data_IF_328660982575
#
_entry.id   IF_328660982575
#
_cell.length_a   1.000
_cell.length_b   1.000
_cell.length_c   1.000
_cell.angle_alpha   90.00
_cell.angle_beta   90.00
_cell.angle_gamma   90.00
#
_symmetry.space_group_name_H-M   'P 1'
#
loop_
_entity.id
_entity.type
_entity.pdbx_description
1 polymer ?
#
# COMPACT_ATOMS: atom_id res chain seq x y z
N UNK A 1 -25.05 -24.22 -6.43
CA UNK A 1 -25.14 -23.54 -8.05
C UNK A 1 -24.22 -24.63 -8.93
N UNK A 2 -25.08 -25.55 -9.33
CA UNK A 2 -24.55 -26.75 -10.39
C UNK A 2 -23.78 -26.08 -11.65
N UNK A 3 -23.83 -25.25 -11.65
CA UNK A 3 -23.01 -24.49 -12.92
C UNK A 3 -21.48 -24.25 -11.80
N UNK A 4 -21.18 -24.25 -11.21
CA UNK A 4 -19.76 -24.26 -10.63
C UNK A 4 -19.06 -25.33 -11.25
N UNK A 5 -19.46 -26.85 -11.14
CA UNK A 5 -18.65 -27.68 -12.05
C UNK A 5 -18.02 -27.59 -12.98
N UNK A 6 -19.00 -27.08 -14.15
CA UNK A 6 -18.33 -26.87 -15.43
C UNK A 6 -16.96 -26.07 -15.86
N UNK A 7 -16.93 -24.64 -14.42
CA UNK A 7 -16.18 -23.65 -14.75
C UNK A 7 -15.14 -23.78 -14.29
N UNK A 8 -15.00 -24.43 -12.98
CA UNK A 8 -13.66 -25.03 -12.49
C UNK A 8 -12.84 -26.63 -13.32
N UNK A 9 -12.56 -25.74 -13.48
CA UNK A 9 -11.06 -27.03 -13.66
C UNK A 9 -9.97 -26.56 -12.49
N UNK A 10 -9.30 -27.87 -11.88
CA UNK A 10 -8.91 -27.49 -11.30
C UNK A 10 -7.58 -26.58 -11.18
N UNK A 11 -7.83 -25.32 -10.77
CA UNK A 11 -6.76 -23.90 -11.12
C UNK A 11 -5.22 -24.85 -11.00
N UNK A 12 -4.36 -24.55 -12.46
CA UNK A 12 -3.01 -24.66 -12.94
C UNK A 12 -2.48 -24.30 -11.83
N UNK A 13 -1.39 -25.02 -10.74
CA UNK A 13 -0.41 -24.48 -9.47
C UNK A 13 0.16 -23.27 -10.14
N UNK A 14 0.08 -22.44 -11.19
CA UNK A 14 0.70 -21.30 -11.87
C UNK A 14 -0.58 -20.38 -12.29
N UNK A 15 -1.44 -20.50 -11.93
CA UNK A 15 -2.68 -19.28 -12.25
C UNK A 15 -2.95 -18.59 -11.27
N UNK A 16 -2.09 -17.49 -11.56
CA UNK A 16 -2.26 -16.18 -11.34
C UNK A 16 -1.10 -14.94 -11.64
N UNK A 17 -1.96 -13.28 -11.88
CA UNK A 17 -2.55 -13.07 -11.53
C UNK A 17 -3.83 -13.20 -13.06
N UNK A 18 -5.02 -12.23 -12.21
CA UNK A 18 -6.41 -12.45 -13.33
C UNK A 18 -5.92 -11.07 -13.80
N UNK A 19 -6.20 -10.94 -15.04
CA UNK A 19 -5.87 -9.30 -15.86
C UNK A 19 -7.39 -8.99 -16.02
N UNK A 20 -7.84 -8.11 -15.69
CA UNK A 20 -9.19 -7.22 -16.03
C UNK A 20 -8.49 -6.54 -17.68
N UNK A 21 -9.28 -6.84 -18.83
CA UNK A 21 -9.17 -5.94 -20.27
C UNK A 21 -9.74 -4.69 -20.17
N UNK A 22 -10.05 -3.76 -19.88
CA UNK A 22 -11.02 -2.64 -19.87
C UNK A 22 -11.13 -2.37 -21.07
N UNK A 23 -10.47 -2.34 -22.60
CA UNK A 23 -10.88 -2.35 -23.31
C UNK A 23 -12.21 -2.92 -23.75
N UNK A 24 -11.62 -4.47 -23.84
CA UNK A 24 -13.50 -5.40 -24.03
C UNK A 24 -13.81 -5.97 -23.09
N UNK A 25 -13.33 -5.42 -21.80
CA UNK A 25 -14.76 -5.71 -20.42
C UNK A 25 -14.22 -7.00 -20.00
N UNK A 26 -13.31 -7.83 -20.78
CA UNK A 26 -13.00 -9.30 -20.45
C UNK A 26 -11.82 -9.12 -19.39
N UNK A 27 -12.14 -10.40 -18.35
CA UNK A 27 -11.45 -11.38 -17.27
C UNK A 27 -10.59 -12.10 -18.01
N UNK A 28 -9.03 -12.07 -17.94
CA UNK A 28 -8.25 -13.20 -18.69
C UNK A 28 -7.81 -13.50 -17.55
N UNK A 29 -7.42 -15.07 -17.41
CA UNK A 29 -6.66 -15.80 -16.41
C UNK A 29 -5.60 -16.25 -17.58
N UNK A 30 -4.58 -15.78 -17.40
CA UNK A 30 -3.68 -16.20 -18.21
C UNK A 30 -3.10 -17.13 -17.40
N UNK A 31 -2.80 -18.13 -17.89
CA UNK A 31 -1.14 -19.16 -17.26
C UNK A 31 0.14 -18.42 -16.95
N UNK A 32 0.81 -18.36 -16.05
CA UNK A 32 1.88 -17.91 -16.07
C UNK A 32 3.14 -18.37 -17.19
N UNK A 33 4.30 -18.18 -17.30
CA UNK A 33 5.06 -18.78 -18.15
C UNK A 33 6.15 -19.83 -16.95
N UNK A 34 5.62 -19.24 -15.55
CA UNK A 34 6.67 -19.91 -14.74
C UNK A 34 5.66 -20.30 -13.69
N UNK A 35 6.00 -20.57 -12.60
CA UNK A 35 5.23 -21.10 -11.16
C UNK A 35 5.69 -19.76 -10.69
N UNK A 36 3.99 -19.52 -10.17
CA UNK A 36 3.51 -18.05 -9.10
C UNK A 36 4.30 -18.49 -7.50
N UNK A 37 3.93 -17.40 -6.62
CA UNK A 37 4.45 -17.66 -5.82
C UNK A 37 3.16 -18.19 -4.73
N UNK A 38 3.56 -18.17 -3.96
CA UNK A 38 2.31 -18.79 -2.49
C UNK A 38 1.73 -17.45 -2.17
N UNK A 39 0.27 -17.70 -2.49
CA UNK A 39 -0.57 -16.55 -1.73
C UNK A 39 -1.57 -16.88 -0.57
N UNK A 40 -1.97 -15.69 -0.37
CA UNK A 40 -3.16 -16.41 0.87
C UNK A 40 -3.48 -14.62 0.82
N UNK A 41 -3.94 -14.45 2.43
CA UNK A 41 -4.78 -12.84 2.90
C UNK A 41 -3.36 -11.98 3.26
N UNK A 42 -3.96 -11.13 3.36
CA UNK A 42 -3.02 -9.32 3.62
C UNK A 42 -2.00 -9.70 3.24
N UNK A 43 -1.13 -10.18 1.67
CA UNK A 43 0.08 -10.19 0.55
C UNK A 43 -0.12 -8.84 0.46
N UNK A 44 1.07 -8.19 -0.02
CA UNK A 44 1.44 -6.78 -0.88
C UNK A 44 1.47 -6.83 -2.12
N UNK A 45 0.77 -6.27 -3.26
CA UNK A 45 1.47 -6.02 -4.44
C UNK A 45 1.12 -4.54 -5.10
N UNK A 46 2.47 -4.34 -5.77
CA UNK A 46 2.78 -2.73 -6.03
C UNK A 46 2.98 -3.44 -7.21
N UNK A 47 2.52 -2.64 -8.35
CA UNK A 47 2.82 -2.20 -9.76
C UNK A 47 4.17 -1.33 -9.67
N UNK A 48 5.00 -1.76 -10.90
CA UNK A 48 6.05 -0.69 -10.71
C UNK A 48 6.24 -0.43 -12.40
N UNK A 49 5.76 0.89 -12.62
CA UNK A 49 5.33 1.19 -13.72
C UNK A 49 6.88 1.31 -14.90
N UNK A 50 8.02 2.07 -13.89
CA UNK A 50 9.52 2.30 -14.63
C UNK A 50 9.54 1.07 -15.01
N UNK A 51 9.41 -0.27 -14.52
CA UNK A 51 9.43 -1.61 -14.81
C UNK A 51 8.51 -2.62 -15.91
N UNK A 52 7.69 -1.98 -15.50
CA UNK A 52 6.76 -3.00 -16.52
C UNK A 52 6.54 -4.06 -15.32
N UNK A 53 6.78 -4.39 -13.83
CA UNK A 53 7.00 -5.41 -13.38
C UNK A 53 5.53 -5.53 -12.22
N UNK A 54 4.92 -5.98 -11.61
CA UNK A 54 4.50 -6.09 -10.14
C UNK A 54 5.46 -6.74 -9.34
N UNK A 55 5.94 -5.74 -7.87
CA UNK A 55 6.36 -6.70 -6.74
C UNK A 55 5.20 -6.84 -5.69
N UNK A 56 5.43 -8.43 -5.75
CA UNK A 56 4.63 -8.92 -4.79
C UNK A 56 5.27 -9.54 -3.24
N UNK A 57 4.54 -9.35 -2.10
CA UNK A 57 5.66 -9.80 -1.18
C UNK A 57 4.56 -10.68 -0.54
N UNK A 58 4.66 -12.02 -0.05
CA UNK A 58 3.93 -12.89 0.90
C UNK A 58 4.20 -12.61 2.16
N UNK A 59 3.05 -11.78 2.70
CA UNK A 59 3.16 -11.63 4.10
C UNK A 59 4.60 -11.02 4.47
N UNK A 60 5.85 -11.42 5.20
CA UNK A 60 7.33 -10.79 5.26
C UNK A 60 8.42 -12.01 4.71
N UNK A 61 7.89 -12.80 3.90
CA UNK A 61 8.38 -14.16 3.86
C UNK A 61 9.31 -13.77 1.96
N UNK A 62 8.43 -14.28 1.33
CA UNK A 62 8.84 -14.27 0.12
C UNK A 62 8.81 -12.94 -0.74
N UNK A 63 9.77 -12.51 -1.09
CA UNK A 63 9.50 -11.99 -2.70
C UNK A 63 9.30 -12.05 -4.09
N UNK A 64 8.95 -12.03 -4.97
CA UNK A 64 8.62 -12.30 -6.15
C UNK A 64 7.96 -10.83 -6.93
N UNK A 65 8.74 -10.53 -7.96
CA UNK A 65 8.39 -10.16 -9.44
C UNK A 65 7.97 -10.99 -10.17
N UNK A 66 6.92 -9.92 -10.73
CA UNK A 66 6.18 -10.37 -12.01
C UNK A 66 6.30 -9.67 -13.18
N UNK A 67 7.08 -9.95 -14.20
CA UNK A 67 7.09 -9.29 -15.37
C UNK A 67 6.06 -9.58 -16.38
N UNK A 68 5.32 -8.36 -16.66
CA UNK A 68 3.93 -8.19 -17.45
C UNK A 68 4.00 -8.18 -19.13
N UNK A 69 5.49 -8.41 -19.65
CA UNK A 69 5.95 -8.26 -20.83
C UNK A 69 6.05 -9.90 -21.16
N UNK A 70 6.99 -10.81 -20.03
CA UNK A 70 6.99 -11.82 -20.48
C UNK A 70 6.17 -12.80 -19.93
N UNK A 71 5.45 -12.10 -19.20
CA UNK A 71 4.04 -12.92 -18.54
C UNK A 71 4.80 -14.22 -17.52
N UNK A 72 5.78 -14.14 -16.55
CA UNK A 72 6.73 -14.70 -16.06
C UNK A 72 6.71 -14.12 -14.16
N UNK A 73 6.49 -15.04 -13.55
CA UNK A 73 6.84 -14.74 -12.35
C UNK A 73 8.54 -15.25 -11.66
N UNK A 74 9.31 -14.63 -11.19
CA UNK A 74 10.62 -14.65 -10.84
C UNK A 74 10.76 -14.42 -9.11
N UNK A 75 11.04 -15.81 -8.42
CA UNK A 75 11.30 -15.52 -6.93
C UNK A 75 12.80 -14.84 -6.81
N UNK A 76 12.48 -13.89 -5.79
CA UNK A 76 13.75 -12.86 -5.63
C UNK A 76 14.39 -13.53 -4.18
N UNK A 77 15.48 -13.30 -3.88
CA UNK A 77 16.27 -13.67 -2.43
C UNK A 77 16.63 -12.70 -1.89
N UNK A 78 15.92 -11.86 -1.24
CA UNK A 78 16.13 -10.49 -0.53
C UNK A 78 17.29 -10.14 0.58
N UNK A 79 18.56 -9.39 0.45
CA UNK A 79 19.31 -9.65 1.82
C UNK A 79 18.67 -8.65 2.44
N UNK A 80 19.30 -8.72 3.75
CA UNK A 80 19.02 -7.82 5.26
C UNK A 80 18.00 -8.16 5.81
N UNK A 81 17.56 -7.42 7.28
CA UNK A 81 16.53 -7.86 7.93
C UNK A 81 15.69 -8.15 7.25
N UNK A 82 14.67 -8.74 7.44
CA UNK A 82 13.02 -8.42 7.06
C UNK A 82 12.25 -8.12 7.60
N UNK A 83 11.09 -7.53 7.33
CA UNK A 83 10.00 -6.54 8.07
C UNK A 83 9.86 -7.78 9.36
N UNK A 84 9.82 -7.01 10.66
CA UNK A 84 9.42 -7.51 11.82
C UNK A 84 7.87 -8.08 12.02
N UNK A 85 7.01 -7.61 10.74
CA UNK A 85 5.83 -7.94 11.14
C UNK A 85 4.85 -8.67 9.57
N UNK A 86 3.52 -8.99 10.29
CA UNK A 86 3.26 -10.27 9.30
C UNK A 86 2.56 -9.75 8.30
N UNK A 87 0.92 -9.82 8.25
CA UNK A 87 -0.22 -9.39 7.03
C UNK A 87 -0.31 -8.02 6.85
N UNK A 88 -1.42 -7.90 5.91
CA UNK A 88 -2.23 -6.20 5.81
C UNK A 88 -1.31 -4.95 5.94
N UNK A 89 0.17 -5.22 5.57
CA UNK A 89 0.79 -4.09 5.73
C UNK A 89 0.66 -3.42 4.66
N UNK A 90 0.69 -2.29 4.76
CA UNK A 90 0.00 -0.59 4.15
C UNK A 90 1.98 -0.19 3.52
N UNK A 91 1.71 0.23 1.92
CA UNK A 91 3.21 0.32 1.32
C UNK A 91 2.95 1.20 -0.13
N UNK A 92 3.74 1.67 -0.23
CA UNK A 92 4.29 2.74 -1.57
C UNK A 92 5.35 2.56 -2.18
N UNK A 93 5.43 2.54 -3.90
CA UNK A 93 6.57 3.10 -4.24
C UNK A 93 7.24 4.06 -4.30
N UNK A 94 7.95 4.51 -4.41
CA UNK A 94 8.75 5.33 -4.14
C UNK A 94 9.60 5.45 -6.06
N UNK A 95 9.51 6.20 -6.89
CA UNK A 95 9.75 6.02 -8.16
C UNK A 95 10.80 6.86 -8.51
N UNK A 96 11.39 7.81 -7.43
CA UNK A 96 12.34 8.74 -7.83
C UNK A 96 13.34 7.68 -7.17
N UNK A 97 13.33 6.78 -6.40
CA UNK A 97 14.74 6.12 -5.74
C UNK A 97 14.25 4.30 -6.33
N UNK A 98 13.07 4.12 -6.51
CA UNK A 98 13.32 2.96 -6.98
C UNK A 98 12.99 1.73 -5.68
N UNK A 99 12.35 2.54 -4.50
CA UNK A 99 11.99 2.07 -3.37
C UNK A 99 10.77 1.17 -3.19
N UNK A 100 10.50 0.53 -2.33
CA UNK A 100 8.97 0.27 -1.61
C UNK A 100 8.71 0.40 -0.13
N UNK A 101 8.30 1.77 0.20
CA UNK A 101 8.09 1.53 1.43
C UNK A 101 7.01 0.83 1.77
N UNK A 102 7.15 0.03 3.28
CA UNK A 102 6.18 -1.04 3.70
C UNK A 102 6.18 -0.45 5.50
N UNK A 103 5.30 -0.49 5.19
CA UNK A 103 4.57 0.27 6.87
C UNK A 103 3.63 -1.11 7.16
N UNK A 104 4.06 -1.44 8.83
CA UNK A 104 3.14 -2.66 9.97
C UNK A 104 2.83 -2.99 9.14
N UNK A 105 1.97 -3.88 9.67
CA UNK A 105 1.41 -5.36 9.93
C UNK A 105 0.57 -5.68 10.84
N UNK A 106 -0.19 -7.22 11.16
CA UNK A 106 -1.07 -7.30 11.60
C UNK A 106 -0.34 -8.54 11.28
N UNK A 107 -0.16 -9.67 12.48
CA UNK A 107 0.10 -11.52 12.78
C UNK A 107 1.20 -11.48 12.34
N UNK A 108 2.42 -11.76 12.93
CA UNK A 108 2.56 -10.61 13.92
C UNK A 108 2.78 -8.77 13.62
N UNK A 109 2.64 -8.31 14.91
CA UNK A 109 2.64 -6.79 14.90
C UNK A 109 4.19 -6.56 14.76
N UNK A 110 4.69 -5.61 14.92
CA UNK A 110 6.05 -5.31 15.05
C UNK A 110 6.87 -5.53 16.60
N UNK A 111 7.79 -5.70 16.85
CA UNK A 111 8.04 -5.18 18.48
C UNK A 111 7.72 -4.08 19.49
N UNK A 112 7.36 -3.99 20.46
CA UNK A 112 7.38 -2.76 21.14
C UNK A 112 8.26 -1.95 20.69
N UNK A 113 8.34 -0.48 20.45
CA UNK A 113 9.49 0.81 20.23
C UNK A 113 10.07 0.41 19.47
N UNK A 114 9.97 -0.29 18.16
CA UNK A 114 10.03 -0.13 16.64
C UNK A 114 9.50 1.03 16.28
N UNK A 115 9.72 1.62 14.76
CA UNK A 115 9.26 2.20 14.31
C UNK A 115 7.83 1.50 12.78
N UNK A 116 8.18 0.13 13.26
CA UNK A 116 7.59 -0.63 11.87
C UNK A 116 7.53 -0.03 10.52
N UNK A 117 8.13 0.57 10.42
CA UNK A 117 8.63 0.94 8.78
C UNK A 117 9.97 0.25 8.30
N UNK A 118 10.03 -0.17 6.98
CA UNK A 118 10.86 -0.91 6.62
C UNK A 118 11.17 -0.53 5.24
N UNK A 119 12.25 -0.97 4.35
CA UNK A 119 11.88 0.23 3.01
C UNK A 119 12.92 -1.34 2.44
N UNK A 120 12.38 -1.60 1.07
CA UNK A 120 12.70 -2.28 0.32
C UNK A 120 13.36 -1.80 -0.81
N UNK A 121 14.79 -1.99 -1.24
CA UNK A 121 15.38 -1.29 -2.18
C UNK A 121 15.34 -2.16 -3.34
N UNK A 122 14.92 -1.67 -4.76
CA UNK A 122 14.86 -2.63 -5.74
C UNK A 122 15.90 -2.67 -6.70
N UNK A 123 16.98 -1.35 -6.40
CA UNK A 123 18.40 -1.58 -7.25
C UNK A 123 18.79 -2.85 -6.27
N UNK A 124 19.06 -2.80 -5.23
CA UNK A 124 20.23 -4.08 -4.34
C UNK A 124 19.38 -5.01 -4.11
N UNK A 125 18.23 -5.24 -3.81
CA UNK A 125 17.48 -6.37 -4.32
C UNK A 125 17.73 -6.80 -2.48
N UNK A 126 17.56 -5.35 -1.48
CA UNK A 126 17.67 -5.59 -0.27
C UNK A 126 16.32 -5.28 1.04
N UNK A 127 16.11 -5.54 2.33
CA UNK A 127 15.84 -4.95 2.90
C UNK A 127 16.48 -4.21 4.03
N UNK A 128 15.76 -3.00 4.37
CA UNK A 128 16.62 -1.98 5.13
C UNK A 128 15.31 -1.51 6.35
N UNK A 129 16.14 -1.64 7.28
CA UNK A 129 15.68 -1.11 8.79
C UNK A 129 15.87 0.56 8.44
N UNK A 130 15.32 1.54 8.67
CA UNK A 130 15.64 3.14 7.65
C UNK A 130 16.33 3.46 9.08
N UNK A 131 15.68 3.16 10.45
CA UNK A 131 15.66 3.47 11.81
C UNK A 131 16.17 5.54 11.52
N UNK A 132 14.66 5.89 10.79
CA UNK A 132 14.09 7.35 10.67
C UNK A 132 14.49 8.26 11.87
N UNK A 133 14.72 9.71 11.51
CA UNK A 133 14.30 10.26 13.48
C UNK A 133 12.30 10.55 12.93
N UNK A 134 12.70 10.19 14.45
CA UNK A 134 11.52 10.41 14.85
C UNK A 134 10.63 9.41 14.73
N UNK A 135 9.09 9.56 14.73
CA UNK A 135 7.97 8.54 14.47
C UNK A 135 6.88 8.78 14.18
N UNK A 136 6.37 8.38 13.06
CA UNK A 136 5.13 8.44 12.65
C UNK A 136 4.09 9.21 13.61
N UNK A 137 3.16 8.13 14.65
CA UNK A 137 2.68 8.06 15.95
C UNK A 137 3.53 7.25 17.19
N UNK A 138 2.10 7.99 18.21
CA UNK A 138 2.57 7.35 19.42
C UNK A 138 2.09 5.63 19.11
N UNK A 139 3.09 5.05 19.57
CA UNK A 139 2.79 3.58 19.57
C UNK A 139 2.88 2.63 18.01
N UNK A 140 4.29 3.70 17.74
CA UNK A 140 4.64 3.03 15.92
C UNK A 140 4.83 1.63 15.50
N UNK A 141 4.33 0.73 16.04
CA UNK A 141 4.48 -0.57 16.23
C UNK A 141 3.96 -1.65 15.10
N UNK A 142 2.18 -0.65 14.62
CA UNK A 142 1.77 -1.27 13.65
C UNK A 142 0.38 -0.41 12.64
N UNK A 143 0.71 -0.59 11.85
CA UNK A 143 0.52 0.00 10.38
C UNK A 143 -0.95 -0.64 9.46
N UNK A 144 -1.96 -1.16 9.78
CA UNK A 144 -2.46 -2.04 8.93
C UNK A 144 -3.44 -1.46 8.48
N UNK A 145 -3.59 -1.80 7.03
CA UNK A 145 -4.40 -1.53 5.81
C UNK A 145 -5.64 -1.27 5.89
N UNK A 146 -6.38 -2.01 6.87
CA UNK A 146 -7.33 -1.47 7.54
C UNK A 146 -7.71 0.05 8.78
N UNK A 147 -6.64 0.40 8.90
CA UNK A 147 -6.40 2.15 9.52
C UNK A 147 -5.73 3.06 8.59
N UNK A 148 -4.71 2.28 7.87
CA UNK A 148 -3.93 2.97 7.70
C UNK A 148 -3.79 2.70 5.99
N UNK A 149 -3.38 4.33 4.93
CA UNK A 149 -2.91 4.32 3.81
C UNK A 149 -1.33 4.67 3.77
N UNK A 150 -0.36 4.10 3.05
CA UNK A 150 0.72 4.70 2.73
C UNK A 150 0.35 5.33 0.84
N UNK A 151 1.10 6.63 0.91
CA UNK A 151 1.49 6.60 -0.95
C UNK A 151 2.76 7.94 -0.50
N UNK A 152 3.13 7.18 -1.93
CA UNK A 152 3.94 8.10 -2.27
C UNK A 152 3.94 10.06 -3.40
N UNK A 153 3.90 11.12 -3.15
CA UNK A 153 3.85 11.84 -3.80
C UNK A 153 5.12 12.41 -4.07
N UNK A 154 5.15 12.20 -5.25
CA UNK A 154 6.78 12.39 -6.83
C UNK A 154 6.65 13.63 -6.48
N UNK A 155 5.98 14.78 -6.68
CA UNK A 155 5.84 16.27 -6.67
C UNK A 155 6.61 16.68 -5.85
N UNK A 156 6.57 16.47 -4.31
CA UNK A 156 7.00 17.27 -3.02
C UNK A 156 7.85 15.88 -2.76
N UNK A 157 8.07 14.95 -2.84
CA UNK A 157 9.52 14.02 -2.39
C UNK A 157 8.97 13.71 -1.27
N UNK A 158 7.88 13.01 -0.83
CA UNK A 158 7.29 12.73 0.68
C UNK A 158 6.65 11.22 0.34
N UNK A 159 6.73 10.88 1.72
CA UNK A 159 5.65 9.73 1.78
C UNK A 159 4.67 10.11 2.50
N UNK A 160 3.53 9.91 2.58
CA UNK A 160 2.39 10.03 3.54
C UNK A 160 1.83 8.92 4.12
N UNK A 161 1.85 8.62 5.42
CA UNK A 161 1.20 7.69 6.02
C UNK A 161 -0.19 8.55 6.94
N UNK A 162 -1.17 7.97 6.26
CA UNK A 162 -2.49 8.03 6.29
C UNK A 162 -3.67 7.55 7.08
N UNK A 163 -3.33 8.05 8.59
CA UNK A 163 -4.10 7.12 9.63
C UNK A 163 -5.57 7.86 9.40
N UNK A 164 -6.69 6.91 9.00
CA UNK A 164 -8.10 7.20 8.40
C UNK A 164 -9.22 6.66 9.22
N UNK A 165 -8.78 5.78 10.40
CA UNK A 165 -9.65 4.93 10.95
C UNK A 165 -9.26 4.72 12.33
N UNK A 166 -9.92 4.19 13.23
CA UNK A 166 -9.85 3.76 14.78
C UNK A 166 -10.40 2.44 15.18
N UNK A 167 -10.41 1.69 13.62
CA UNK A 167 -11.63 0.59 14.18
C UNK A 167 -11.47 -0.69 15.09
N UNK A 168 -9.62 -0.40 15.59
CA UNK A 168 -9.32 -1.67 16.92
C UNK A 168 -8.42 -0.68 17.93
N UNK A 169 -8.51 0.92 17.34
CA UNK A 169 -7.24 1.31 17.82
C UNK A 169 -7.84 3.34 18.38
N UNK A 170 -7.05 3.86 19.00
CA UNK A 170 -6.75 5.05 19.86
C UNK A 170 -6.86 6.16 18.85
N UNK A 171 -8.08 7.08 19.22
CA UNK A 171 -8.37 8.26 18.25
C UNK A 171 -7.20 9.19 17.63
N UNK A 172 -6.29 9.21 19.20
CA UNK A 172 -4.88 10.16 18.70
C UNK A 172 -4.35 9.59 18.19
N UNK A 173 -4.02 8.21 17.26
CA UNK A 173 -3.16 8.35 16.15
C UNK A 173 -3.86 8.52 14.74
N UNK A 174 -4.94 9.48 14.68
CA UNK A 174 -5.73 9.99 13.60
C UNK A 174 -4.66 11.16 12.96
N UNK A 175 -4.06 10.97 11.91
CA UNK A 175 -3.36 11.91 11.58
C UNK A 175 -1.85 11.77 9.81
N UNK A 176 -2.32 12.44 9.28
CA UNK A 176 -1.58 11.97 8.25
C UNK A 176 0.14 12.56 8.19
N UNK A 177 0.96 11.25 8.71
CA UNK A 177 2.23 11.38 8.77
C UNK A 177 3.31 11.52 7.66
N UNK A 178 3.95 12.81 7.90
CA UNK A 178 4.78 13.17 6.51
C UNK A 178 6.40 12.02 6.86
N UNK A 179 6.69 11.32 6.00
CA UNK A 179 8.14 11.44 5.99
C UNK A 179 8.94 11.34 4.95
N UNK A 180 10.30 12.50 5.56
CA UNK A 180 11.14 12.95 4.09
C UNK A 180 12.09 11.57 3.75
N UNK A 181 12.31 11.03 2.70
CA UNK A 181 12.88 10.36 2.01
C UNK A 181 14.65 10.65 2.16
N UNK A 182 14.40 11.81 2.10
CA UNK A 182 16.14 12.37 2.11
C UNK A 182 17.15 12.56 3.03
N UNK A 183 15.93 13.12 3.99
CA UNK A 183 16.68 13.55 5.54
C UNK A 183 16.32 11.63 6.28
N UNK A 184 15.59 11.00 5.34
CA UNK A 184 15.23 10.16 6.46
C UNK A 184 14.89 9.97 8.17
N UNK A 185 13.66 11.57 8.01
CA UNK A 185 12.69 11.49 9.17
C UNK A 185 11.58 12.05 9.08
N UNK A 186 10.37 11.40 9.96
CA UNK A 186 9.24 11.93 9.88
C UNK A 186 9.29 13.57 10.38
N UNK A 187 8.41 13.88 10.10
CA UNK A 187 7.30 14.98 10.97
C UNK A 187 7.60 15.38 11.76
N UNK A 188 7.52 16.07 12.77
CA UNK A 188 7.51 16.14 14.47
C UNK A 188 5.50 16.10 14.80
N UNK A 189 5.13 17.02 13.67
CA UNK A 189 3.55 17.12 13.87
C UNK A 189 2.85 16.20 12.69
N UNK A 190 1.41 15.93 12.88
CA UNK A 190 1.15 15.06 12.44
C UNK A 190 -0.10 15.97 11.25
N UNK A 191 -0.06 16.19 10.21
CA UNK A 191 -1.23 17.20 9.42
C UNK A 191 -2.62 16.05 10.24
N UNK A 192 -3.92 17.11 10.32
CA UNK A 192 -4.74 16.92 10.49
C UNK A 192 -5.66 16.09 9.40
N UNK A 193 -6.28 14.81 9.68
CA UNK A 193 -7.01 14.09 8.58
C UNK A 193 -8.05 14.78 8.49
N UNK A 194 -8.53 14.93 7.09
CA UNK A 194 -9.58 15.85 6.54
C UNK A 194 -10.87 15.11 7.13
N UNK A 195 -11.80 15.76 7.61
CA UNK A 195 -13.24 15.12 8.54
C UNK A 195 -13.63 14.57 7.80
N UNK A 196 -13.93 14.77 6.02
CA UNK A 196 -14.78 13.34 5.76
C UNK A 196 -13.65 12.53 5.06
N UNK A 197 -12.39 12.16 5.53
CA UNK A 197 -12.14 10.75 5.20
C UNK A 197 -11.59 10.26 6.66
N UNK A 198 -11.55 11.13 8.17
CA UNK A 198 -11.89 10.34 9.54
C UNK A 198 -12.93 10.07 10.08
N UNK A 199 -12.78 9.67 11.12
CA UNK A 199 -14.04 9.46 11.97
C UNK A 199 -15.25 8.44 11.41
N UNK A 200 -15.48 7.37 10.95
CA UNK A 200 -15.29 6.07 10.93
C UNK A 200 -14.89 5.37 10.76
N UNK A 201 -15.47 3.81 10.70
CA UNK A 201 -15.06 2.78 10.62
C UNK A 201 -14.61 2.03 9.06
N UNK A 202 -14.89 2.96 8.05
CA UNK A 202 -14.87 2.30 6.69
C UNK A 202 -13.21 2.08 6.51
N UNK A 203 -12.90 1.10 5.91
CA UNK A 203 -11.67 0.96 5.70
C UNK A 203 -11.50 1.57 4.11
N UNK A 204 -10.05 2.04 3.83
CA UNK A 204 -9.66 2.89 2.92
C UNK A 204 -8.41 2.19 2.20
N UNK A 205 -8.50 2.70 0.88
CA UNK A 205 -7.49 2.38 -0.22
C UNK A 205 -7.06 4.05 -1.03
N UNK A 206 -6.40 4.08 -1.37
CA UNK A 206 -5.91 5.59 -2.02
C UNK A 206 -4.40 5.16 -3.06
N UNK A 207 -4.18 6.09 -3.99
CA UNK A 207 -3.23 6.28 -4.70
C UNK A 207 -3.10 7.82 -4.86
N UNK A 208 -1.84 8.49 -5.27
CA UNK A 208 -1.27 9.51 -5.31
C UNK A 208 -1.85 9.69 -7.05
N UNK A 209 -2.35 10.54 -7.50
CA UNK A 209 -1.98 10.96 -9.02
C UNK A 209 -1.23 12.48 -9.42
N UNK A 210 -0.39 11.93 -10.52
CA UNK A 210 0.77 12.93 -10.40
C UNK A 210 0.22 14.43 -11.43
N UNK A 211 -0.77 14.63 -12.25
CA UNK A 211 -1.35 15.34 -13.39
C UNK A 211 -2.19 15.98 -12.67
N UNK A 212 -2.98 15.44 -11.61
CA UNK A 212 -4.22 16.31 -10.66
C UNK A 212 -3.70 17.03 -9.47
N UNK A 213 -1.89 16.23 -9.00
CA UNK A 213 -1.26 16.29 -7.97
C UNK A 213 -2.34 16.33 -6.71
N UNK A 214 -3.05 15.06 -6.64
CA UNK A 214 -3.91 15.18 -5.67
C UNK A 214 -3.65 13.16 -5.00
N UNK A 215 -4.18 13.17 -3.74
CA UNK A 215 -4.75 11.64 -3.14
C UNK A 215 -5.87 11.38 -3.69
N UNK A 216 -6.02 10.31 -4.05
CA UNK A 216 -7.51 9.80 -3.90
C UNK A 216 -7.65 8.97 -3.31
N UNK A 217 -8.88 8.79 -2.18
CA UNK A 217 -9.02 8.08 -1.39
C UNK A 217 -10.31 7.25 -1.65
N UNK A 218 -10.68 5.85 -1.71
CA UNK A 218 -11.64 4.96 -1.99
C UNK A 218 -12.08 4.53 -0.37
N UNK A 219 -12.80 4.84 0.54
CA UNK A 219 -13.46 4.75 1.49
C UNK A 219 -15.00 3.30 0.99
N UNK A 220 -14.97 2.45 1.90
CA UNK A 220 -15.93 1.78 1.82
C UNK A 220 -15.70 0.63 2.99
N UNK A 221 -16.98 0.20 3.67
CA UNK A 221 -17.13 -0.69 4.81
C UNK A 221 -17.70 -2.14 4.49
N UNK A 222 -17.72 -3.03 5.19
CA UNK A 222 -18.78 -4.59 5.19
C UNK A 222 -19.93 -3.88 4.96
N UNK A 223 -20.51 -4.47 3.16
CA UNK A 223 -21.86 -4.18 3.44
C UNK A 223 -22.40 -2.69 2.85
N UNK A 224 -21.56 -1.70 2.96
CA UNK A 224 -22.20 -0.21 3.17
C UNK A 224 -21.57 0.44 1.85
N UNK A 225 -22.45 1.49 1.17
CA UNK A 225 -21.93 2.36 0.16
C UNK A 225 -20.84 2.96 0.54
N UNK A 226 -20.20 2.87 -0.03
CA UNK A 226 -19.03 3.78 -0.28
C UNK A 226 -18.61 5.14 -0.92
N UNK A 227 -17.37 6.10 -0.53
CA UNK A 227 -17.29 6.97 -1.16
C UNK A 227 -16.14 7.22 -1.74
N UNK A 228 -15.82 8.19 -3.36
CA UNK A 228 -14.50 8.28 -3.78
C UNK A 228 -14.38 9.85 -2.84
N UNK A 229 -13.15 10.63 -2.50
CA UNK A 229 -12.77 11.61 -2.16
C UNK A 229 -11.62 11.73 -2.36
N UNK A 230 -11.52 13.04 -2.91
CA UNK A 230 -9.38 13.47 -3.34
C UNK A 230 -9.16 14.44 -2.67
N UNK A 231 -8.24 14.67 -2.51
CA UNK A 231 -7.35 15.60 -1.35
C UNK A 231 -5.94 16.39 -1.84
N UNK A 232 -6.19 17.22 -2.20
CA UNK A 232 -4.63 18.06 -2.56
C UNK A 232 -4.00 19.12 -1.27
N UNK A 233 -3.00 19.25 -1.35
CA UNK A 233 -1.94 20.10 -0.20
C UNK A 233 -2.18 21.53 -0.60
N UNK A 234 -2.88 22.24 -0.11
CA UNK A 234 -2.82 23.63 -0.77
C UNK A 234 -1.83 24.36 -0.01
N UNK A 235 -1.06 25.37 -1.37
CA UNK A 235 -0.05 26.26 -0.72
C UNK A 235 -0.58 27.22 -0.13
N UNK A 236 -1.85 27.78 0.27
CA UNK A 236 -1.94 28.97 0.86
C UNK A 236 -2.12 28.77 2.38
N UNK A 237 -1.64 27.72 2.96
CA UNK A 237 -1.43 27.47 3.81
C UNK A 237 -0.79 25.78 4.45
N UNK A 238 0.75 26.02 4.96
CA UNK A 238 1.04 24.69 4.86
C UNK A 238 0.16 23.87 6.02
N UNK A 239 0.07 22.77 5.48
CA UNK A 239 -0.87 21.89 6.27
C UNK A 239 -2.56 21.92 6.20
N UNK A 240 -2.91 22.62 5.15
CA UNK A 240 -4.46 22.78 4.72
C UNK A 240 -4.73 21.69 3.59
N UNK A 241 -5.68 21.15 3.48
CA UNK A 241 -6.10 19.86 2.46
C UNK A 241 -7.66 20.45 1.85
N UNK A 242 -7.81 20.73 1.05
CA UNK A 242 -9.10 21.54 0.26
C UNK A 242 -10.04 20.04 -0.18
N UNK A 243 -10.65 20.04 0.10
CA UNK A 243 -11.80 18.50 -0.56
C UNK A 243 -11.90 19.13 -1.39
N UNK A 244 -12.09 18.38 -2.96
CA UNK A 244 -12.67 18.91 -4.25
C UNK A 244 -13.69 17.56 -4.36
N UNK A 245 -15.05 17.72 -4.11
CA UNK A 245 -16.66 17.63 -4.20
C UNK A 245 -16.38 15.74 -4.26
N UNK A 246 -17.50 15.29 -4.19
CA UNK A 246 -17.74 13.96 -3.71
C UNK A 246 -18.06 13.08 -5.81
N UNK A 247 -17.19 12.59 -6.14
CA UNK A 247 -17.59 11.69 -6.98
C UNK A 247 -18.73 10.58 -6.91
N UNK A 248 -20.01 11.45 -6.87
CA UNK A 248 -20.93 10.19 -6.97
C UNK A 248 -21.22 9.86 -8.21
N UNK A 249 -21.52 8.33 -8.37
CA UNK A 249 -21.66 7.66 -9.34
C UNK A 249 -23.41 7.25 -8.98
#
# INVERSE_FOLDING_TARGET
>A
MPQRKDWLKPPPADASPWFYEPITGKWNRLRTGTNGPASGYGDTLIYLPDRKQAFFLHRNQDVWLYDTQTNKWQSVNPRGPKPPFGIDATSCYDSKRHRIYIGGGSYPVAPSGTNAFWVYDLKTNTWLDPKPKGSPCKGSNSYPTKNAVMVYDPLNDKVLLVFHSFFDDAPERLGVYVYDPNANVWADEALPVPDKLGRNRQAKNGFYDPELNVVFFHSAGDSEDGCVSRFRETAMLPGSWSSAFPIVH
#
